data_IF_456414435591
#
_entry.id   IF_456414435591
#
_cell.length_a   1.000
_cell.length_b   1.000
_cell.length_c   1.000
_cell.angle_alpha   90.00
_cell.angle_beta   90.00
_cell.angle_gamma   90.00
#
_symmetry.space_group_name_H-M   'P 1'
#
loop_
_entity.id
_entity.type
_entity.pdbx_description
1 polymer ?
#
# COMPACT_ATOMS: atom_id res chain seq x y z
N UNK A 1 -4.69 1.25 20.13
CA UNK A 1 -5.15 0.22 19.53
C UNK A 1 -4.80 -0.97 19.48
N UNK A 2 -4.99 -2.28 20.30
CA UNK A 2 -4.09 -3.10 19.82
C UNK A 2 -4.96 -4.07 18.74
N UNK A 3 -3.56 -4.44 17.69
CA UNK A 3 -4.01 -4.90 16.93
C UNK A 3 -4.98 -6.17 16.73
N UNK A 4 -5.65 -6.62 16.59
CA UNK A 4 -6.92 -7.46 16.73
C UNK A 4 -5.74 -9.33 16.37
N UNK A 5 -5.97 -9.88 16.85
CA UNK A 5 -5.52 -11.12 17.03
C UNK A 5 -5.21 -11.85 15.54
N UNK A 6 -6.54 -11.70 14.55
CA UNK A 6 -6.94 -11.89 13.68
C UNK A 6 -6.00 -10.92 12.62
N UNK A 7 -5.85 -9.76 12.49
CA UNK A 7 -4.85 -9.30 11.61
C UNK A 7 -3.39 -9.64 11.63
N UNK A 8 -2.92 -9.70 12.82
CA UNK A 8 -1.52 -10.43 13.09
C UNK A 8 -1.49 -11.78 12.83
N UNK A 9 -2.11 -12.50 12.84
CA UNK A 9 -2.13 -13.69 12.46
C UNK A 9 -2.18 -14.00 10.54
N UNK A 10 -2.90 -12.85 10.03
CA UNK A 10 -2.73 -12.77 8.45
C UNK A 10 -1.12 -11.73 7.83
N UNK A 11 -1.08 -11.17 9.07
CA UNK A 11 0.53 -11.08 8.59
C UNK A 11 1.39 -11.61 8.48
N UNK A 12 1.17 -12.62 9.63
CA UNK A 12 2.36 -13.60 10.02
C UNK A 12 2.21 -14.56 9.02
N UNK A 13 1.06 -14.83 8.30
CA UNK A 13 0.75 -15.80 7.21
C UNK A 13 1.69 -15.12 6.03
N UNK A 14 1.12 -13.85 5.55
CA UNK A 14 1.84 -13.73 4.58
C UNK A 14 3.52 -13.30 4.97
N UNK A 15 3.79 -12.96 5.94
CA UNK A 15 5.25 -13.45 6.45
C UNK A 15 5.81 -14.54 6.27
N UNK A 16 5.21 -15.71 6.23
CA UNK A 16 5.71 -17.21 6.35
C UNK A 16 5.41 -17.65 5.27
N UNK A 17 4.78 -17.01 3.89
CA UNK A 17 4.34 -17.31 2.77
C UNK A 17 5.59 -16.65 1.94
N UNK A 18 6.20 -15.60 2.12
CA UNK A 18 7.05 -14.87 1.54
C UNK A 18 8.28 -15.34 1.81
N UNK A 19 8.65 -15.80 3.16
CA UNK A 19 9.90 -16.55 4.09
C UNK A 19 10.28 -18.01 3.48
N UNK A 20 8.90 -18.72 3.23
CA UNK A 20 8.88 -20.71 2.47
C UNK A 20 9.04 -20.09 1.19
N UNK A 21 9.09 -19.08 0.49
CA UNK A 21 9.70 -18.99 -1.05
C UNK A 21 11.24 -18.17 -1.63
N UNK A 22 11.79 -18.04 -0.23
CA UNK A 22 13.22 -17.36 -0.61
C UNK A 22 13.09 -15.92 -0.10
N UNK A 23 12.02 -15.53 0.26
CA UNK A 23 12.19 -13.70 0.46
C UNK A 23 12.43 -13.88 1.21
N UNK A 24 12.91 -13.52 2.52
CA UNK A 24 13.78 -13.76 3.34
C UNK A 24 13.95 -12.21 4.42
N UNK A 25 14.68 -11.68 3.52
CA UNK A 25 14.79 -10.07 3.71
C UNK A 25 13.26 -9.33 4.73
N UNK A 26 13.83 -8.87 5.48
CA UNK A 26 12.16 -8.23 6.06
C UNK A 26 11.62 -6.32 5.40
N UNK A 27 13.11 -5.90 5.27
CA UNK A 27 12.38 -4.84 4.14
C UNK A 27 11.57 -5.21 2.68
N UNK A 28 12.31 -6.13 2.47
CA UNK A 28 11.75 -6.88 0.51
C UNK A 28 10.48 -6.91 0.80
N UNK A 29 10.14 -7.96 1.99
CA UNK A 29 8.92 -8.49 2.39
C UNK A 29 7.62 -7.38 2.37
N UNK A 30 8.49 -6.35 3.17
CA UNK A 30 7.72 -4.98 3.39
C UNK A 30 7.45 -4.47 1.97
N UNK A 31 8.25 -4.01 1.55
CA UNK A 31 7.93 -3.68 -0.11
C UNK A 31 6.91 -4.13 -1.19
N UNK A 32 7.35 -5.74 -0.89
CA UNK A 32 6.34 -5.99 -2.44
C UNK A 32 5.08 -6.11 -1.73
N UNK A 33 4.93 -6.09 0.05
CA UNK A 33 3.26 -6.24 0.24
C UNK A 33 2.74 -4.81 0.04
N UNK A 34 3.85 -3.51 0.50
CA UNK A 34 3.55 -2.34 0.15
C UNK A 34 2.68 -1.93 -1.18
N UNK A 35 3.31 -1.98 -2.55
CA UNK A 35 3.50 -2.31 -4.09
C UNK A 35 1.60 -2.99 -3.84
N UNK A 36 1.37 -4.32 -3.69
CA UNK A 36 0.11 -4.83 -3.66
C UNK A 36 -0.74 -4.22 -3.23
N UNK A 37 -0.54 -3.83 -2.00
CA UNK A 37 -1.55 -2.94 -1.22
C UNK A 37 -1.89 -1.79 -2.04
N UNK A 38 -0.76 -1.24 -2.42
CA UNK A 38 -0.74 0.07 -3.36
C UNK A 38 -2.15 -0.02 -4.46
N UNK A 39 -1.78 -0.92 -5.48
CA UNK A 39 -2.70 -1.20 -6.48
C UNK A 39 -4.10 -1.80 -6.09
N UNK A 40 -4.33 -2.60 -5.16
CA UNK A 40 -5.58 -2.92 -4.18
C UNK A 40 -6.27 -1.30 -4.08
N UNK A 41 -5.54 -0.45 -3.33
CA UNK A 41 -6.36 0.74 -3.02
C UNK A 41 -6.59 1.66 -4.19
N UNK A 42 -5.72 1.69 -5.16
CA UNK A 42 -6.30 2.33 -6.21
C UNK A 42 -7.54 1.94 -7.21
N UNK A 43 -7.87 0.43 -7.01
CA UNK A 43 -9.12 -0.07 -7.28
C UNK A 43 -10.26 0.18 -6.14
N UNK A 44 -9.81 0.40 -5.08
CA UNK A 44 -11.20 0.30 -4.34
C UNK A 44 -11.55 1.85 -4.18
N UNK A 45 -10.50 2.90 -4.47
CA UNK A 45 -10.81 4.70 -4.67
C UNK A 45 -11.76 4.16 -6.47
N UNK A 46 -11.06 3.65 -7.47
CA UNK A 46 -11.89 3.79 -8.43
C UNK A 46 -13.10 3.00 -8.31
N UNK A 47 -13.09 1.45 -8.18
CA UNK A 47 -14.95 0.86 -7.32
C UNK A 47 -15.81 2.27 -6.76
N UNK A 48 -15.25 2.65 -5.91
CA UNK A 48 -16.11 3.79 -4.78
C UNK A 48 -16.44 5.29 -5.80
N UNK A 49 -15.57 5.60 -6.44
CA UNK A 49 -15.39 6.74 -7.49
C UNK A 49 -17.03 5.89 -9.01
N UNK A 50 -16.84 4.84 -8.91
CA UNK A 50 -17.91 3.75 -10.18
C UNK A 50 -19.17 3.85 -9.62
N UNK A 51 -19.12 3.01 -8.24
CA UNK A 51 -20.27 3.19 -6.98
C UNK A 51 -21.18 4.54 -7.14
N UNK A 52 -20.45 5.28 -6.69
CA UNK A 52 -20.83 6.99 -6.06
C UNK A 52 -21.25 7.28 -7.75
N UNK A 53 -20.81 7.48 -9.42
CA UNK A 53 -21.19 7.81 -10.07
C UNK A 53 -22.37 7.11 -10.41
N UNK A 54 -22.86 5.99 -10.71
CA UNK A 54 -23.77 5.31 -10.74
C UNK A 54 -24.97 5.05 -9.73
N UNK A 55 -24.79 5.86 -8.59
CA UNK A 55 -26.07 6.10 -7.48
C UNK A 55 -26.02 7.32 -8.37
N UNK A 56 -25.59 8.13 -8.64
CA UNK A 56 -25.66 10.01 -8.78
C UNK A 56 -26.32 9.81 -10.61
N UNK A 57 -26.31 8.59 -11.30
CA UNK A 57 -26.36 8.82 -12.64
C UNK A 57 -25.51 9.61 -13.53
N UNK A 58 -24.05 9.86 -13.07
CA UNK A 58 -23.50 10.46 -13.87
C UNK A 58 -21.74 9.97 -14.32
N UNK A 59 -21.59 10.35 -15.49
CA UNK A 59 -20.45 9.42 -15.64
C UNK A 59 -19.22 9.78 -14.65
N UNK A 60 -18.24 8.71 -14.46
CA UNK A 60 -17.22 8.83 -13.67
C UNK A 60 -16.30 9.41 -14.27
N UNK A 61 -16.11 10.84 -13.30
CA UNK A 61 -15.33 12.24 -13.41
C UNK A 61 -13.89 11.31 -12.95
N UNK A 62 -12.65 12.04 -13.69
CA UNK A 62 -11.21 11.50 -13.42
C UNK A 62 -11.23 10.27 -12.77
N UNK A 63 -11.10 9.33 -13.57
CA UNK A 63 -10.98 7.96 -13.36
C UNK A 63 -9.49 7.55 -13.80
N UNK A 64 -9.14 7.08 -12.52
CA UNK A 64 -7.80 6.24 -12.13
C UNK A 64 -6.99 5.55 -13.31
N UNK A 65 -7.67 4.88 -13.95
CA UNK A 65 -7.42 3.90 -15.42
C UNK A 65 -8.13 4.30 -16.34
N UNK A 66 -8.05 4.43 -17.90
CA UNK A 66 -8.31 4.67 -18.62
C UNK A 66 -8.49 3.20 -18.79
N UNK A 67 -9.78 3.51 -20.65
CA UNK A 67 -10.39 2.05 -20.57
C UNK A 67 -9.53 0.63 -21.33
N UNK A 68 -8.73 1.02 -21.72
CA UNK A 68 -7.00 0.13 -21.96
C UNK A 68 -6.62 -0.27 -20.70
N UNK A 69 -6.93 0.19 -19.53
CA UNK A 69 -5.93 -0.11 -18.29
C UNK A 69 -6.75 -1.25 -17.48
N UNK A 70 -7.78 -1.62 -17.74
CA UNK A 70 -8.80 -2.04 -16.73
C UNK A 70 -8.19 -3.86 -16.52
N UNK A 71 -7.41 -4.23 -17.37
CA UNK A 71 -6.84 -5.39 -16.77
C UNK A 71 -6.14 -5.11 -15.80
N UNK A 72 -5.45 -3.94 -15.48
CA UNK A 72 -4.65 -3.52 -14.54
C UNK A 72 -5.27 -3.17 -13.17
N UNK A 73 -6.43 -3.61 -13.17
CA UNK A 73 -7.14 -3.39 -11.57
C UNK A 73 -7.06 -5.06 -11.07
N UNK A 74 -6.82 -4.41 -9.36
CA UNK A 74 -6.99 -5.69 -8.24
C UNK A 74 -8.10 -6.45 -8.96
N UNK A 75 -9.65 -5.77 -8.83
CA UNK A 75 -10.67 -6.66 -8.93
C UNK A 75 -10.82 -7.61 -10.21
N UNK A 76 -9.95 -7.18 -11.50
CA UNK A 76 -9.74 -7.60 -12.38
C UNK A 76 -8.54 -9.36 -12.51
N UNK A 77 -7.41 -8.61 -12.13
CA UNK A 77 -6.44 -9.64 -11.99
C UNK A 77 -6.47 -10.79 -10.50
N UNK A 78 -7.44 -10.70 -9.62
CA UNK A 78 -7.32 -11.28 -8.49
C UNK A 78 -8.39 -12.85 -8.87
N UNK A 79 -8.96 -12.26 -9.92
CA UNK A 79 -10.19 -13.23 -10.40
C UNK A 79 -9.23 -14.20 -11.09
N UNK A 80 -8.11 -13.82 -12.10
CA UNK A 80 -7.47 -15.10 -12.70
C UNK A 80 -6.86 -16.66 -12.20
N UNK A 81 -7.24 -17.16 -12.74
CA UNK A 81 -6.93 -18.76 -12.75
C UNK A 81 -5.61 -19.07 -13.22
N UNK A 82 -4.99 -18.17 -14.15
CA UNK A 82 -4.09 -18.63 -14.80
C UNK A 82 -2.81 -17.82 -13.87
N UNK A 83 -2.24 -18.36 -13.52
CA UNK A 83 -1.35 -17.78 -12.16
C UNK A 83 0.20 -16.77 -12.98
N UNK A 84 0.40 -17.49 -14.04
CA UNK A 84 1.27 -16.84 -15.16
C UNK A 84 0.74 -15.61 -15.40
N UNK A 85 0.07 -15.96 -16.01
CA UNK A 85 -0.68 -14.33 -16.61
C UNK A 85 -1.14 -13.22 -15.40
N UNK A 86 -1.66 -13.73 -14.62
CA UNK A 86 -1.39 -13.00 -12.71
C UNK A 86 -0.39 -11.94 -12.27
N UNK A 87 0.83 -12.81 -13.14
CA UNK A 87 2.37 -12.59 -12.68
C UNK A 87 2.85 -11.69 -13.94
N UNK A 88 2.43 -12.02 -15.19
CA UNK A 88 2.61 -11.35 -16.15
C UNK A 88 2.12 -9.65 -16.05
N UNK A 89 0.64 -9.80 -15.90
CA UNK A 89 -0.22 -8.24 -16.04
C UNK A 89 0.37 -7.97 -14.14
N UNK A 90 0.44 -8.10 -13.18
CA UNK A 90 1.09 -7.90 -11.88
C UNK A 90 2.81 -7.11 -12.30
N UNK A 91 3.79 -7.93 -13.00
CA UNK A 91 4.92 -7.13 -12.35
C UNK A 91 5.27 -6.32 -13.82
N UNK A 92 4.62 -7.06 -15.14
CA UNK A 92 5.17 -6.08 -16.67
C UNK A 92 4.10 -4.89 -16.59
N UNK A 93 2.95 -4.89 -16.13
CA UNK A 93 1.96 -3.70 -16.20
C UNK A 93 1.61 -3.12 -14.91
N UNK A 94 0.70 -3.93 -14.26
CA UNK A 94 0.32 -2.94 -13.28
C UNK A 94 1.45 -2.43 -11.94
N UNK A 95 2.48 -2.84 -11.62
CA UNK A 95 3.43 -2.40 -11.04
C UNK A 95 4.18 -1.02 -11.93
N UNK A 96 4.77 -1.04 -13.37
CA UNK A 96 4.91 -0.11 -13.95
C UNK A 96 3.63 1.29 -13.86
N UNK A 97 2.65 0.68 -13.88
CA UNK A 97 1.57 1.56 -13.73
C UNK A 97 1.64 2.53 -13.07
N UNK A 98 1.84 1.59 -11.45
CA UNK A 98 1.84 2.36 -10.05
C UNK A 98 2.89 3.28 -10.33
N UNK A 99 4.23 2.66 -10.66
CA UNK A 99 5.50 3.58 -10.63
C UNK A 99 5.54 4.71 -11.83
N UNK A 100 4.92 4.54 -12.71
CA UNK A 100 4.43 5.81 -13.47
C UNK A 100 3.73 6.98 -13.22
N UNK A 101 2.55 6.48 -12.15
CA UNK A 101 1.49 7.37 -11.76
C UNK A 101 2.08 8.36 -10.60
N UNK A 102 2.66 7.88 -9.68
CA UNK A 102 3.58 8.77 -9.10
C UNK A 102 3.89 9.90 -9.76
N UNK A 103 4.74 9.51 -11.02
CA UNK A 103 5.43 11.00 -11.96
C UNK A 103 4.31 11.92 -12.55
N UNK A 104 3.15 11.34 -12.79
CA UNK A 104 2.19 12.38 -13.38
C UNK A 104 1.09 12.68 -12.84
N UNK A 105 0.92 12.44 -11.66
CA UNK A 105 -0.36 12.96 -10.78
C UNK A 105 0.25 14.11 -10.24
N UNK A 106 1.59 13.93 -9.28
CA UNK A 106 2.34 14.73 -8.51
C UNK A 106 3.90 15.02 -8.61
N UNK A 107 4.76 15.73 -9.04
CA UNK A 107 6.19 15.98 -8.59
C UNK A 107 6.37 15.89 -7.09
N UNK A 108 6.19 14.23 -6.68
CA UNK A 108 6.44 13.98 -5.13
C UNK A 108 7.52 13.22 -5.06
N UNK A 109 7.85 12.95 -3.52
CA UNK A 109 9.13 12.10 -3.25
C UNK A 109 8.43 10.77 -3.14
N UNK A 110 7.39 10.39 -3.43
CA UNK A 110 6.84 9.12 -4.21
C UNK A 110 7.61 8.99 -5.37
N UNK A 111 7.40 9.69 -6.66
CA UNK A 111 7.93 9.14 -7.81
C UNK A 111 9.46 9.39 -7.49
N UNK A 112 10.04 9.69 -6.89
CA UNK A 112 11.71 9.55 -6.46
C UNK A 112 11.70 8.46 -5.51
N UNK A 113 10.85 7.11 -4.95
CA UNK A 113 11.50 6.46 -3.90
C UNK A 113 10.90 5.27 -4.89
N UNK A 114 9.87 5.55 -6.20
CA UNK A 114 9.45 4.44 -6.57
C UNK A 114 9.98 3.80 -7.92
N UNK A 115 10.80 5.55 -8.25
CA UNK A 115 12.23 4.88 -9.82
C UNK A 115 12.83 3.80 -9.23
N UNK A 116 13.12 3.82 -8.54
CA UNK A 116 14.30 2.56 -8.43
C UNK A 116 13.70 1.70 -7.53
N UNK A 117 12.00 1.24 -7.50
CA UNK A 117 11.41 0.06 -7.22
C UNK A 117 11.66 -0.99 -8.07
N UNK A 118 11.67 -1.90 -7.19
CA UNK A 118 11.76 -3.07 -7.90
C UNK A 118 11.17 -4.37 -7.67
N UNK A 119 10.10 -4.84 -8.41
CA UNK A 119 9.18 -5.99 -8.07
C UNK A 119 9.97 -7.26 -7.94
N UNK A 120 9.69 -7.91 -7.29
CA UNK A 120 10.68 -8.94 -6.98
C UNK A 120 10.41 -10.32 -6.77
N UNK A 121 8.62 -10.39 -6.39
CA UNK A 121 8.04 -11.76 -6.60
C UNK A 121 8.51 -12.20 -8.12
N UNK A 122 8.65 -13.17 -7.92
CA UNK A 122 9.02 -14.15 -9.55
C UNK A 122 8.32 -15.22 -9.64
N UNK A 123 7.87 -15.60 -8.48
CA UNK A 123 7.11 -17.34 -8.44
C UNK A 123 5.54 -16.69 -8.51
N UNK A 124 4.71 -17.32 -9.98
CA UNK A 124 3.49 -17.23 -10.46
C UNK A 124 2.19 -18.09 -8.60
N UNK A 125 3.24 -18.69 -8.31
CA UNK A 125 1.93 -19.57 -6.98
C UNK A 125 2.43 -18.58 -5.70
N UNK A 126 3.43 -17.92 -5.60
CA UNK A 126 3.64 -17.11 -4.30
C UNK A 126 2.87 -15.67 -4.96
N UNK A 127 2.64 -14.86 -5.49
CA UNK A 127 1.66 -14.00 -6.09
C UNK A 127 0.54 -14.14 -5.56
N UNK A 128 0.12 -15.46 -6.12
CA UNK A 128 -1.68 -16.19 -6.32
C UNK A 128 -1.74 -16.04 -4.98
N UNK A 129 -0.93 -16.58 -4.01
CA UNK A 129 -1.28 -16.90 -2.41
C UNK A 129 -1.23 -15.37 -1.68
N UNK A 130 -0.41 -14.55 -2.07
CA UNK A 130 -0.39 -13.29 -1.52
C UNK A 130 -1.37 -12.16 -1.87
N UNK A 131 -1.72 -12.68 -3.22
CA UNK A 131 -2.64 -11.77 -3.47
C UNK A 131 -4.00 -12.27 -2.83
N UNK A 132 -4.39 -13.58 -2.55
CA UNK A 132 -5.58 -13.82 -1.95
C UNK A 132 -5.46 -13.59 -0.51
N UNK A 133 -4.50 -13.74 0.36
CA UNK A 133 -3.95 -13.31 1.49
C UNK A 133 -4.35 -12.04 1.95
N UNK A 134 -3.89 -11.01 1.07
CA UNK A 134 -4.03 -9.71 1.52
C UNK A 134 -6.00 -9.17 0.97
N UNK A 135 -6.61 -10.20 -0.11
CA UNK A 135 -8.15 -9.79 -0.19
C UNK A 135 -8.67 -10.02 0.97
N UNK A 136 -8.32 -11.31 2.41
CA UNK A 136 -8.88 -11.43 3.02
C UNK A 136 -8.80 -10.41 4.14
N UNK A 137 -7.57 -9.60 4.15
CA UNK A 137 -7.55 -8.22 5.14
C UNK A 137 -8.41 -7.30 4.55
N UNK A 138 -9.16 -6.77 6.10
CA UNK A 138 -10.39 -5.56 6.16
C UNK A 138 -9.54 -4.48 5.61
N UNK A 139 -9.40 -3.69 4.39
CA UNK A 139 -9.16 -2.25 3.89
C UNK A 139 -10.11 -1.70 4.02
N UNK A 140 -10.88 -1.20 4.74
CA UNK A 140 -11.92 -0.38 4.63
C UNK A 140 -12.07 0.67 5.55
N UNK A 141 -11.84 0.13 6.51
CA UNK A 141 -11.55 0.50 8.28
C UNK A 141 -10.13 1.11 8.16
N UNK A 142 -9.77 2.38 8.40
CA UNK A 142 -8.78 3.40 8.69
C UNK A 142 -7.77 2.72 9.61
N UNK A 143 -7.80 2.40 10.55
CA UNK A 143 -7.53 1.79 11.90
C UNK A 143 -7.08 0.27 11.74
N UNK A 144 -7.79 -0.53 10.94
CA UNK A 144 -7.06 -1.79 10.31
C UNK A 144 -5.89 -1.57 9.59
N UNK A 145 -5.70 -0.47 8.53
CA UNK A 145 -4.38 -0.48 8.15
C UNK A 145 -3.31 0.32 8.74
N UNK A 146 -3.57 0.90 9.45
CA UNK A 146 -2.48 1.50 10.47
C UNK A 146 -1.93 0.04 11.22
N UNK A 147 -2.64 -0.43 12.33
CA UNK A 147 -2.28 -1.70 12.48
C UNK A 147 -1.57 -2.81 12.02
N UNK A 148 -1.96 -2.91 10.91
CA UNK A 148 -1.33 -3.79 9.45
C UNK A 148 0.06 -3.39 9.14
N UNK A 149 0.25 -1.96 9.29
CA UNK A 149 1.81 -1.74 8.88
C UNK A 149 2.42 -1.85 10.28
N UNK A 150 2.35 -1.26 11.36
CA UNK A 150 2.83 -0.83 12.11
C UNK A 150 3.31 -2.60 12.67
N UNK A 151 2.71 -3.75 12.38
CA UNK A 151 2.75 -5.00 13.01
C UNK A 151 3.60 -5.40 12.05
N UNK A 152 3.57 -4.98 10.66
CA UNK A 152 4.76 -5.32 9.61
C UNK A 152 6.36 -4.79 10.11
N UNK A 153 5.97 -3.26 10.00
CA UNK A 153 6.67 -2.70 11.30
C UNK A 153 8.14 -3.47 12.19
N UNK A 154 6.74 -3.75 12.75
CA UNK A 154 7.62 -4.53 14.19
C UNK A 154 8.06 -5.70 14.58
N UNK A 155 8.32 -6.25 13.12
CA UNK A 155 9.05 -7.30 12.75
C UNK A 155 10.08 -6.77 12.15
N UNK A 156 10.64 -5.86 11.45
CA UNK A 156 11.67 -4.63 11.05
C UNK A 156 12.58 -4.81 12.54
N UNK A 157 12.02 -4.11 13.65
CA UNK A 157 12.36 -3.51 14.62
C UNK A 157 12.73 -5.04 15.60
N UNK A 158 12.38 -6.26 15.34
CA UNK A 158 12.63 -7.62 15.87
C UNK A 158 13.54 -8.07 14.97
N UNK A 159 14.41 -7.70 14.14
CA UNK A 159 15.17 -8.10 13.50
C UNK A 159 16.76 -7.44 13.72
N UNK A 160 16.43 -6.32 14.38
CA UNK A 160 17.60 -5.39 13.76
C UNK A 160 18.53 -4.80 15.26
N UNK A 161 19.01 -4.88 15.65
CA UNK A 161 19.98 -4.61 16.98
C UNK A 161 20.43 -3.44 16.33
N UNK A 162 20.39 -2.01 16.17
CA UNK A 162 20.90 -0.48 16.59
C UNK A 162 20.25 0.17 16.86
N UNK A 163 19.06 0.54 17.43
CA UNK A 163 19.23 1.68 18.60
C UNK A 163 18.58 3.25 17.98
N UNK A 164 17.92 2.88 16.81
CA UNK A 164 17.33 4.38 16.02
C UNK A 164 16.08 4.12 15.19
N UNK A 165 14.98 3.84 15.72
CA UNK A 165 13.82 3.73 15.12
C UNK A 165 13.31 4.89 14.69
N UNK A 166 13.56 5.11 13.09
CA UNK A 166 12.97 6.01 12.40
C UNK A 166 11.76 5.91 11.68
N UNK A 167 10.67 6.24 11.59
CA UNK A 167 9.56 6.25 10.67
C UNK A 167 10.11 6.33 9.46
N UNK A 168 10.24 5.70 8.10
CA UNK A 168 10.47 5.98 6.49
C UNK A 168 9.89 6.89 6.47
N UNK A 169 10.15 8.10 5.76
CA UNK A 169 9.22 9.52 5.44
C UNK A 169 8.05 8.79 4.32
N UNK A 170 7.95 7.67 3.63
CA UNK A 170 6.93 7.17 2.65
C UNK A 170 5.77 6.60 3.96
N UNK A 171 5.87 6.36 4.61
CA UNK A 171 4.73 6.01 5.72
C UNK A 171 4.76 6.64 6.84
N UNK A 172 5.38 7.79 6.90
CA UNK A 172 5.18 9.46 7.22
C UNK A 172 4.04 10.20 6.12
N UNK A 173 4.25 9.66 4.90
CA UNK A 173 3.51 10.61 4.00
C UNK A 173 2.34 10.47 3.91
N UNK A 174 2.08 8.42 3.69
CA UNK A 174 1.05 7.93 3.54
C UNK A 174 0.01 8.00 5.00
N UNK A 175 0.53 7.90 5.89
CA UNK A 175 -0.47 7.98 7.15
C UNK A 175 -1.09 9.82 7.23
N UNK A 176 -0.42 10.40 7.10
CA UNK A 176 -0.87 11.96 6.90
C UNK A 176 -1.73 12.15 5.66
N UNK A 177 -1.47 11.34 4.37
CA UNK A 177 -2.00 11.95 3.62
C UNK A 177 -3.68 10.62 3.87
N UNK A 178 -3.59 9.81 4.45
CA UNK A 178 -5.08 9.47 5.11
C UNK A 178 -5.49 9.90 5.72
N UNK A 179 -4.78 10.77 6.61
CA UNK A 179 -5.51 11.45 7.87
C UNK A 179 -5.94 12.95 7.45
N UNK A 180 -5.73 13.18 6.61
CA UNK A 180 -6.58 14.26 5.69
C UNK A 180 -6.63 15.33 6.97
N UNK A 181 -5.37 15.67 7.91
CA UNK A 181 -5.78 16.93 8.70
C UNK A 181 -6.43 18.23 8.49
N UNK A 182 -7.18 18.74 9.00
CA UNK A 182 -7.60 20.27 8.93
C UNK A 182 -7.04 21.40 9.40
N UNK A 183 -6.81 22.42 8.58
CA UNK A 183 -5.83 23.52 9.16
C UNK A 183 -6.22 24.46 10.45
N UNK A 184 -7.30 23.99 11.24
CA UNK A 184 -7.73 24.31 12.49
C UNK A 184 -7.47 23.33 13.76
N UNK A 185 -7.43 22.22 13.05
CA UNK A 185 -6.97 21.15 14.24
C UNK A 185 -5.74 21.21 14.29
N UNK A 186 -5.91 20.40 16.24
CA UNK A 186 -4.29 20.71 17.12
C UNK A 186 -3.87 19.52 16.33
N UNK A 187 -2.73 19.26 15.88
CA UNK A 187 -2.09 17.85 16.12
C UNK A 187 -0.67 18.21 16.87
N UNK A 188 -0.57 16.71 17.78
CA UNK A 188 0.80 16.60 18.31
C UNK A 188 0.91 15.21 18.11
N UNK A 189 2.56 15.20 18.18
CA UNK A 189 3.01 13.87 18.04
C UNK A 189 4.25 13.74 19.52
N UNK A 190 3.97 12.99 20.58
CA UNK A 190 4.34 12.79 21.95
C UNK A 190 5.65 12.01 21.50
N UNK A 191 6.04 11.67 20.71
CA UNK A 191 7.09 11.00 20.58
C UNK A 191 7.81 11.49 18.96
N UNK A 192 7.83 12.23 19.38
CA UNK A 192 8.31 12.95 17.70
C UNK A 192 9.61 12.57 16.70
N UNK A 193 10.61 11.68 17.79
CA UNK A 193 12.08 12.02 16.76
C UNK A 193 12.46 12.98 16.32
N UNK A 194 12.79 13.37 14.96
CA UNK A 194 13.12 14.11 14.01
C UNK A 194 12.12 14.82 13.68
N UNK A 195 10.44 15.03 14.14
CA UNK A 195 9.67 15.52 13.67
C UNK A 195 8.59 15.47 12.59
N UNK A 196 9.18 13.86 11.99
CA UNK A 196 8.56 13.74 10.71
C UNK A 196 7.20 13.81 10.52
N UNK A 197 6.27 13.48 10.90
CA UNK A 197 4.92 13.42 11.12
C UNK A 197 4.59 15.01 11.35
N UNK A 198 4.72 15.59 12.62
CA UNK A 198 4.54 16.94 12.23
C UNK A 198 4.87 18.17 11.24
N UNK A 199 6.07 17.50 10.45
CA UNK A 199 6.41 18.19 9.64
C UNK A 199 5.64 17.93 7.90
N UNK A 200 5.02 16.90 8.25
CA UNK A 200 4.40 16.30 6.98
C UNK A 200 2.64 16.77 7.37
N UNK A 201 2.25 16.94 8.76
CA UNK A 201 1.21 17.29 8.64
C UNK A 201 0.81 18.66 8.44
N UNK A 202 1.64 19.26 9.01
CA UNK A 202 2.25 21.20 8.93
C UNK A 202 2.00 21.38 6.87
N UNK A 203 2.78 20.29 6.20
CA UNK A 203 2.87 20.62 5.13
C UNK A 203 1.11 20.67 4.32
N UNK A 204 0.64 19.85 5.03
CA UNK A 204 -0.61 19.53 4.03
C UNK A 204 -1.75 20.70 4.68
N UNK A 205 -1.52 20.77 5.79
CA UNK A 205 -2.24 22.11 6.50
C UNK A 205 -2.08 23.15 6.13
N UNK A 206 -0.89 23.81 5.67
CA UNK A 206 -0.06 24.68 4.96
C UNK A 206 -0.50 25.47 3.94
N UNK A 207 -1.48 24.73 2.93
CA UNK A 207 -1.89 25.06 1.86
C UNK A 207 -3.29 25.43 1.59
#
# INVERSE_FOLDING_TARGET
MTITGEIKSKVDKLWTTFWNNGISNPLSVIEQISYLLFIKRLDDLELAKERKAQRLGQPVNNSIFSEDQQTLRWSHFKNLTDAEEMLRIVRDEAFPFIKNLGGTVVETAYARHMKDAVFSIANPALLTNVVTQIEQIPMEDRDTKGDLYEYMLSKLTTAGTNGQFRTPRHIIKMIVDLMQPGAREIICDPACGTGGFLVAAADICGT
#
